data_IF_951209278081
#
_entry.id   IF_951209278081
#
_cell.length_a   1.000
_cell.length_b   1.000
_cell.length_c   1.000
_cell.angle_alpha   90.00
_cell.angle_beta   90.00
_cell.angle_gamma   90.00
#
_symmetry.space_group_name_H-M   'P 1'
#
loop_
_entity.id
_entity.type
_entity.pdbx_description
1 polymer ?
#
# COMPACT_ATOMS: atom_id res chain seq x y z
N UNK A 1 22.67 -11.68 18.67
CA UNK A 1 21.51 -10.60 18.72
C UNK A 1 20.66 -10.44 17.41
N UNK A 2 19.64 -11.08 16.90
CA UNK A 2 18.63 -10.70 15.69
C UNK A 2 18.31 -9.18 15.68
N UNK A 3 18.89 -8.70 14.46
CA UNK A 3 18.02 -7.12 14.59
C UNK A 3 16.54 -7.74 14.43
N UNK A 4 15.79 -6.65 14.77
CA UNK A 4 14.64 -7.04 14.80
C UNK A 4 14.20 -6.19 13.01
N UNK A 5 13.14 -7.11 12.35
CA UNK A 5 13.09 -6.73 11.07
C UNK A 5 12.56 -5.58 10.57
N UNK A 6 12.63 -4.86 9.41
CA UNK A 6 12.63 -3.53 9.39
C UNK A 6 10.73 -3.18 9.77
N UNK A 7 9.98 -4.53 9.10
CA UNK A 7 8.56 -4.49 9.34
C UNK A 7 8.36 -4.45 10.80
N UNK A 8 8.72 -5.49 11.85
CA UNK A 8 8.56 -5.61 13.33
C UNK A 8 8.80 -3.80 13.62
N UNK A 9 10.24 -3.31 13.64
CA UNK A 9 10.03 -2.11 13.84
C UNK A 9 8.93 -0.97 13.59
N UNK A 10 8.75 -0.55 12.06
CA UNK A 10 7.34 0.34 12.18
C UNK A 10 6.28 -0.44 12.73
N UNK A 11 5.72 -1.26 12.99
CA UNK A 11 4.50 -2.12 12.98
C UNK A 11 4.41 -1.58 14.96
N UNK A 12 5.46 -2.03 15.83
CA UNK A 12 5.71 -1.41 17.19
C UNK A 12 5.73 -0.20 16.98
N UNK A 13 6.63 1.01 16.78
CA UNK A 13 6.42 2.24 16.52
C UNK A 13 5.33 3.27 16.41
N UNK A 14 4.38 2.28 15.64
CA UNK A 14 2.97 2.49 15.09
C UNK A 14 2.00 2.48 16.18
N UNK A 15 2.19 1.02 16.95
CA UNK A 15 1.45 0.10 18.00
C UNK A 15 1.88 1.87 19.11
N UNK A 16 3.38 1.77 19.56
CA UNK A 16 4.08 2.32 20.93
C UNK A 16 2.87 3.80 20.61
N UNK A 17 3.31 4.89 19.49
CA UNK A 17 2.48 5.81 19.56
C UNK A 17 1.21 5.89 19.68
N UNK A 18 0.50 4.91 18.44
CA UNK A 18 -1.13 4.51 19.22
C UNK A 18 -0.99 4.50 21.01
N UNK A 19 -0.58 3.95 21.67
CA UNK A 19 -0.76 3.63 23.10
C UNK A 19 -0.06 4.80 23.86
N UNK A 20 0.23 5.75 23.77
CA UNK A 20 0.89 7.30 24.00
C UNK A 20 -0.06 7.89 24.09
N UNK A 21 -1.74 7.81 23.49
CA UNK A 21 -2.82 8.54 23.20
C UNK A 21 -3.72 7.70 24.06
N UNK A 22 -4.29 8.76 25.44
CA UNK A 22 -4.99 8.21 26.15
C UNK A 22 -6.41 7.62 24.96
N UNK A 23 -6.48 8.23 24.45
CA UNK A 23 -7.70 7.52 23.25
C UNK A 23 -7.44 8.22 21.95
N UNK A 24 -7.18 6.90 20.96
CA UNK A 24 -6.39 7.34 19.48
C UNK A 24 -7.60 7.78 18.61
N UNK A 25 -7.46 9.40 18.80
CA UNK A 25 -8.53 10.10 18.02
C UNK A 25 -8.27 9.70 16.51
N UNK A 26 -9.14 10.12 15.29
CA UNK A 26 -8.47 9.82 14.09
C UNK A 26 -7.59 10.80 14.09
N UNK A 27 -7.23 11.32 14.63
CA UNK A 27 -6.19 12.65 13.96
C UNK A 27 -4.54 11.92 14.60
N UNK A 28 -4.60 11.15 15.52
CA UNK A 28 -3.31 10.65 15.80
C UNK A 28 -3.30 9.66 14.96
N UNK A 29 -4.43 8.92 14.48
CA UNK A 29 -4.58 7.75 13.29
C UNK A 29 -3.62 8.07 12.07
N UNK A 30 -4.09 9.24 11.56
CA UNK A 30 -3.23 9.82 10.56
C UNK A 30 -2.28 10.27 10.43
N UNK A 31 -1.68 11.02 11.37
CA UNK A 31 -0.58 11.72 11.85
C UNK A 31 0.25 10.27 12.19
N UNK A 32 0.25 9.19 12.92
CA UNK A 32 1.10 7.80 12.58
C UNK A 32 1.46 7.79 11.58
N UNK A 33 0.42 7.36 10.72
CA UNK A 33 0.69 6.81 9.39
C UNK A 33 1.40 7.31 8.79
N UNK A 34 1.44 9.01 9.09
CA UNK A 34 2.04 9.69 7.84
C UNK A 34 3.59 10.05 8.64
N UNK A 35 3.79 9.91 9.70
CA UNK A 35 5.20 9.42 10.28
C UNK A 35 5.98 8.38 10.21
N UNK A 36 5.10 7.47 10.27
CA UNK A 36 5.65 5.72 10.07
C UNK A 36 5.67 5.26 8.87
N UNK A 37 4.77 5.60 7.77
CA UNK A 37 4.55 5.24 6.81
C UNK A 37 4.73 5.72 5.64
N UNK A 38 5.07 7.45 5.66
CA UNK A 38 5.23 8.17 5.25
C UNK A 38 4.13 8.55 4.26
N UNK A 39 3.03 8.16 4.76
CA UNK A 39 1.91 8.44 3.74
C UNK A 39 0.70 8.95 4.21
N UNK A 40 0.57 10.01 4.00
CA UNK A 40 -1.35 10.98 3.86
C UNK A 40 -1.92 10.42 3.91
N UNK A 41 -3.26 9.77 4.90
CA UNK A 41 -4.38 9.62 4.21
C UNK A 41 -5.47 10.48 4.00
N UNK A 42 -4.88 11.79 4.73
CA UNK A 42 -5.64 12.49 4.53
C UNK A 42 -5.97 13.01 3.34
N UNK A 43 -4.80 13.31 2.54
CA UNK A 43 -4.28 13.67 1.06
C UNK A 43 -4.79 12.40 -0.14
N UNK A 44 -5.09 11.03 0.38
CA UNK A 44 -5.55 10.40 -0.27
C UNK A 44 -7.04 10.14 -0.31
N UNK A 45 -7.27 10.57 0.85
CA UNK A 45 -8.90 10.66 0.88
C UNK A 45 -9.65 11.90 -0.11
N UNK A 46 -8.67 12.77 -0.09
CA UNK A 46 -9.13 14.06 -0.81
C UNK A 46 -9.29 14.11 -1.93
N UNK A 47 -8.07 13.57 -2.44
CA UNK A 47 -8.04 12.97 -3.84
C UNK A 47 -8.99 12.06 -4.42
N UNK A 48 -9.92 11.38 -3.46
CA UNK A 48 -10.84 10.38 -3.92
C UNK A 48 -10.27 8.80 -4.25
N UNK A 49 -8.95 8.73 -4.22
CA UNK A 49 -8.16 7.67 -4.12
C UNK A 49 -8.01 6.36 -3.11
N UNK A 50 -7.60 5.68 -3.27
CA UNK A 50 -7.24 4.22 -2.48
C UNK A 50 -8.34 3.09 -2.50
N UNK A 51 -9.01 2.89 -1.90
CA UNK A 51 -10.09 1.50 -2.43
C UNK A 51 -11.15 2.43 -3.26
N UNK A 52 -11.43 1.78 -4.46
CA UNK A 52 -12.18 2.42 -5.99
C UNK A 52 -13.17 1.33 -5.71
N UNK A 53 -13.43 0.42 -4.86
CA UNK A 53 -14.84 -0.10 -4.83
C UNK A 53 -16.34 0.67 -4.93
N UNK A 54 -17.16 -0.01 -5.33
CA UNK A 54 -18.43 0.70 -5.10
C UNK A 54 -19.26 0.56 -3.91
N UNK A 55 -18.54 -0.40 -3.12
CA UNK A 55 -19.11 -0.02 -1.74
C UNK A 55 -18.22 -0.88 -0.64
N UNK A 56 -17.73 0.07 0.43
CA UNK A 56 -17.41 -0.69 1.40
C UNK A 56 -18.12 -2.44 2.10
N UNK A 57 -17.22 -3.02 2.81
CA UNK A 57 -17.26 -4.04 3.68
C UNK A 57 -18.82 -3.68 4.36
N UNK A 58 -19.28 -5.10 4.95
CA UNK A 58 -20.55 -4.91 5.46
C UNK A 58 -20.09 -4.50 7.32
N UNK A 59 -18.85 -4.73 7.75
CA UNK A 59 -18.66 -4.05 8.70
C UNK A 59 -18.49 -2.68 8.73
N UNK A 60 -17.38 -1.99 7.89
CA UNK A 60 -17.57 -0.53 7.72
C UNK A 60 -18.88 0.39 7.31
N UNK A 61 -19.81 -0.55 7.09
CA UNK A 61 -21.17 0.49 6.47
C UNK A 61 -21.88 0.00 7.87
N UNK A 62 -22.07 -1.01 8.77
CA UNK A 62 -22.53 -1.19 9.66
C UNK A 62 -21.97 -0.35 10.85
N UNK A 63 -20.49 0.04 10.95
CA UNK A 63 -20.02 1.05 11.88
C UNK A 63 -20.26 2.28 11.86
N UNK A 64 -20.09 3.06 10.48
CA UNK A 64 -20.66 3.88 9.96
C UNK A 64 -22.32 4.48 10.71
N UNK A 65 -23.27 3.79 9.86
CA UNK A 65 -24.68 3.48 10.04
C UNK A 65 -24.87 3.67 11.80
N UNK A 66 -24.26 2.72 12.47
CA UNK A 66 -24.98 2.99 13.94
C UNK A 66 -24.66 4.48 14.41
N UNK A 67 -23.71 5.32 14.04
CA UNK A 67 -23.20 6.50 14.50
C UNK A 67 -23.96 7.60 14.12
N UNK A 68 -24.16 7.40 12.59
CA UNK A 68 -25.20 8.60 11.61
C UNK A 68 -26.49 8.00 11.36
N UNK A 69 -27.20 7.41 11.65
CA UNK A 69 -28.65 6.96 11.62
C UNK A 69 -29.58 7.99 12.27
N UNK A 70 -30.45 8.18 10.81
CA UNK A 70 -30.24 7.54 9.81
C UNK A 70 -29.55 8.03 8.40
N UNK A 71 -28.79 7.09 7.75
CA UNK A 71 -27.73 7.33 7.02
C UNK A 71 -28.26 5.94 5.62
N UNK A 72 -28.11 6.04 4.46
CA UNK A 72 -28.27 5.09 3.41
C UNK A 72 -26.54 4.77 3.18
N UNK A 73 -26.26 3.78 2.34
CA UNK A 73 -24.85 3.45 1.82
C UNK A 73 -24.76 4.18 0.79
N UNK A 74 -25.48 5.06 0.05
CA UNK A 74 -25.23 5.94 -0.86
C UNK A 74 -24.31 6.76 -0.31
N UNK A 75 -25.09 7.54 0.71
CA UNK A 75 -24.44 8.61 1.35
C UNK A 75 -23.50 8.41 2.28
N UNK A 76 -23.05 7.10 2.69
CA UNK A 76 -21.62 6.79 3.27
C UNK A 76 -20.77 6.63 2.24
N UNK A 77 -20.80 6.20 1.11
CA UNK A 77 -20.01 6.20 -0.49
C UNK A 77 -19.69 7.64 -0.54
N UNK A 78 -20.33 8.90 -0.33
CA UNK A 78 -20.23 9.81 -0.86
C UNK A 78 -19.40 10.79 0.59
N UNK A 79 -18.74 10.04 2.09
CA UNK A 79 -17.86 10.82 2.79
C UNK A 79 -16.10 10.77 2.32
N UNK A 80 -15.61 11.55 2.74
CA UNK A 80 -13.93 11.58 2.80
C UNK A 80 -13.99 10.05 3.37
N UNK A 81 -13.31 9.25 3.25
CA UNK A 81 -12.58 8.03 3.75
C UNK A 81 -12.18 8.10 5.17
N UNK A 82 -11.40 9.67 5.66
CA UNK A 82 -10.83 10.13 6.65
C UNK A 82 -12.10 10.36 7.70
N UNK A 83 -12.84 10.72 6.99
CA UNK A 83 -14.64 10.35 8.63
C UNK A 83 -15.43 9.17 8.00
N UNK A 84 -15.20 8.25 7.40
CA UNK A 84 -15.48 6.78 7.28
C UNK A 84 -14.53 6.38 8.36
N UNK A 85 -13.24 6.14 8.08
CA UNK A 85 -12.53 5.53 9.03
C UNK A 85 -12.89 6.57 10.88
N UNK A 86 -12.77 7.59 10.97
CA UNK A 86 -12.92 7.99 12.00
C UNK A 86 -14.64 7.54 12.93
N UNK A 87 -15.38 7.26 12.10
CA UNK A 87 -16.64 6.54 12.34
C UNK A 87 -16.38 5.26 13.14
N UNK A 88 -15.60 4.21 12.09
CA UNK A 88 -15.12 3.29 12.10
C UNK A 88 -14.45 2.79 13.65
N UNK A 89 -13.63 3.81 13.62
CA UNK A 89 -12.46 3.70 15.06
C UNK A 89 -13.38 4.63 16.18
N UNK A 90 -14.30 5.03 16.25
CA UNK A 90 -15.41 5.52 17.08
C UNK A 90 -16.17 4.49 18.03
N UNK A 91 -16.63 3.56 17.10
CA UNK A 91 -17.38 1.79 17.52
C UNK A 91 -16.25 2.01 18.72
N UNK A 92 -14.78 1.85 18.77
CA UNK A 92 -14.15 1.31 19.55
C UNK A 92 -13.86 2.12 20.97
N UNK A 93 -14.04 0.87 21.82
CA UNK A 93 -13.39 1.85 22.71
C UNK A 93 -12.29 2.07 23.70
N UNK A 94 -11.54 1.00 22.80
CA UNK A 94 -10.25 1.21 22.93
C UNK A 94 -9.07 -0.05 21.86
N UNK A 95 -9.48 0.80 20.34
CA UNK A 95 -8.66 0.10 19.46
C UNK A 95 -7.44 0.04 19.50
N UNK A 96 -6.83 -1.71 19.12
CA UNK A 96 -5.88 -1.74 19.43
C UNK A 96 -4.24 -1.32 17.89
N UNK A 97 -3.19 -1.55 18.00
CA UNK A 97 -2.68 -1.37 16.54
C UNK A 97 -3.02 -1.79 15.36
N UNK A 98 -3.33 -3.35 15.74
CA UNK A 98 -3.73 -4.45 14.91
C UNK A 98 -5.09 -4.06 14.32
N UNK A 99 -6.13 -3.82 15.20
CA UNK A 99 -7.94 -3.30 14.85
C UNK A 99 -7.29 -2.04 13.92
N UNK A 100 -6.44 -1.15 14.05
CA UNK A 100 -6.54 -0.07 13.47
C UNK A 100 -6.06 -0.38 11.47
N UNK A 101 -4.83 -1.30 12.04
CA UNK A 101 -4.50 -1.37 10.69
C UNK A 101 -5.34 -2.04 10.11
N UNK A 102 -6.82 -3.09 10.25
CA UNK A 102 -7.61 -3.36 10.03
C UNK A 102 -8.49 -2.31 8.82
N UNK A 103 -8.67 -1.49 9.99
CA UNK A 103 -9.74 -0.41 9.62
C UNK A 103 -9.03 0.46 9.02
N UNK A 104 -7.72 0.44 8.30
CA UNK A 104 -7.04 1.42 7.36
C UNK A 104 -7.38 0.47 5.85
N UNK A 105 -6.66 -0.68 5.98
CA UNK A 105 -7.15 -1.51 4.96
C UNK A 105 -8.28 -1.81 4.13
N UNK A 106 -9.79 -1.92 5.36
CA UNK A 106 -11.02 -1.98 5.02
C UNK A 106 -11.75 -0.40 4.39
N UNK A 107 -10.85 0.82 4.85
CA UNK A 107 -11.61 1.74 4.51
C UNK A 107 -10.52 2.65 2.98
N UNK A 108 -9.61 2.28 3.07
CA UNK A 108 -8.37 2.89 2.56
C UNK A 108 -8.20 1.65 1.39
N UNK A 109 -8.12 0.65 1.72
CA UNK A 109 -7.66 -0.57 0.88
C UNK A 109 -6.06 -0.46 1.07
N UNK A 110 -5.44 -0.53 2.01
CA UNK A 110 -4.01 -0.02 2.28
C UNK A 110 -3.51 -1.37 3.40
N UNK A 111 -3.12 -2.37 2.98
CA UNK A 111 -2.31 -2.73 4.11
C UNK A 111 -0.44 -2.11 4.52
N UNK A 112 -0.64 -1.65 5.36
CA UNK A 112 0.29 -1.16 6.26
C UNK A 112 1.62 -2.12 6.52
N UNK A 113 0.90 -3.45 7.12
CA UNK A 113 1.54 -4.51 6.96
C UNK A 113 2.58 -5.43 6.20
N UNK A 114 1.67 -5.22 4.57
CA UNK A 114 2.54 -5.46 3.79
C UNK A 114 3.03 -4.40 3.20
N UNK A 115 3.03 -2.88 3.26
CA UNK A 115 4.07 -1.69 3.03
C UNK A 115 5.55 -1.61 4.10
N UNK A 116 4.91 -2.08 5.48
CA UNK A 116 6.12 -2.30 5.88
C UNK A 116 7.40 -3.34 5.63
N UNK A 117 6.93 -4.74 5.27
CA UNK A 117 7.84 -5.47 4.56
C UNK A 117 8.44 -4.89 2.85
N UNK A 118 7.54 -4.48 2.56
CA UNK A 118 8.19 -3.58 0.82
C UNK A 118 8.98 -2.59 1.12
N UNK A 119 9.10 -1.94 2.49
CA UNK A 119 10.68 -0.99 2.67
C UNK A 119 11.99 -1.66 2.46
N UNK A 120 11.52 -3.08 3.62
CA UNK A 120 12.77 -3.80 4.01
C UNK A 120 13.31 -4.45 2.75
N UNK A 121 12.68 -4.66 1.37
CA UNK A 121 13.01 -5.45 0.26
C UNK A 121 13.49 -3.81 -1.00
N UNK A 122 13.36 -3.10 -0.25
CA UNK A 122 14.25 -1.33 -1.01
C UNK A 122 12.66 -1.67 -2.23
N UNK A 123 11.40 -1.80 -2.45
CA UNK A 123 10.60 -1.63 -3.28
C UNK A 123 9.75 -0.77 -2.77
N UNK A 124 9.81 0.43 -4.18
CA UNK A 124 8.88 1.28 -4.23
C UNK A 124 7.65 0.94 -4.67
N UNK A 125 6.00 1.22 -4.38
CA UNK A 125 5.39 0.63 -4.74
C UNK A 125 4.10 2.10 -5.30
N UNK A 126 3.80 1.94 -6.46
CA UNK A 126 2.55 3.54 -6.79
C UNK A 126 1.98 2.38 -7.22
N UNK A 127 0.25 2.85 -6.85
CA UNK A 127 -1.16 1.93 -6.88
C UNK A 127 -2.05 2.65 -6.87
N UNK A 128 -3.39 2.91 -7.32
CA UNK A 128 -4.62 3.57 -7.38
C UNK A 128 -3.70 5.10 -7.46
N UNK A 129 -3.02 5.32 -7.81
CA UNK A 129 -2.99 7.18 -8.06
C UNK A 129 -2.25 7.73 -6.40
N UNK A 130 -1.62 6.69 -5.84
CA UNK A 130 -1.15 6.98 -4.39
C UNK A 130 0.21 5.86 -4.05
N UNK A 131 1.67 6.96 -3.35
CA UNK A 131 2.53 6.16 -3.41
C UNK A 131 1.91 5.49 -1.75
N UNK A 132 2.01 3.72 -2.35
CA UNK A 132 1.81 2.99 -1.26
C UNK A 132 3.07 2.62 -0.05
N UNK A 133 3.93 2.69 -1.37
CA UNK A 133 5.67 2.70 -0.14
C UNK A 133 6.57 3.39 -1.40
N UNK A 134 7.49 4.28 -0.40
CA UNK A 134 8.57 4.58 -0.93
C UNK A 134 9.52 5.58 -0.07
N UNK A 135 10.66 4.43 -0.44
CA UNK A 135 11.99 5.48 0.47
C UNK A 135 13.20 6.20 -0.82
N UNK A 136 13.54 7.07 0.11
CA UNK A 136 14.90 7.39 -0.84
C UNK A 136 16.06 5.98 -1.56
N UNK A 137 15.88 5.67 -0.66
CA UNK A 137 17.07 4.16 -0.94
C UNK A 137 16.70 2.94 -1.63
N UNK A 138 15.01 2.85 -1.99
CA UNK A 138 14.56 2.00 -2.65
C UNK A 138 15.06 2.05 -4.34
N UNK A 139 15.09 0.45 -5.16
CA UNK A 139 15.91 0.26 -5.97
C UNK A 139 14.73 0.11 -6.74
N UNK A 140 14.11 -0.48 -6.95
CA UNK A 140 13.23 -0.90 -7.93
C UNK A 140 11.98 -0.26 -7.71
N UNK A 141 10.58 -0.01 -8.86
CA UNK A 141 9.48 0.88 -8.64
C UNK A 141 8.73 -0.38 -9.48
N UNK A 142 7.63 -0.99 -9.02
CA UNK A 142 6.14 -1.37 -9.39
C UNK A 142 5.56 -0.18 -9.40
N UNK A 143 4.60 -0.13 -10.17
CA UNK A 143 3.39 0.82 -10.61
C UNK A 143 2.95 -0.13 -11.11
N UNK A 144 1.12 -0.01 -10.62
CA UNK A 144 -0.10 -0.58 -10.98
C UNK A 144 -1.02 0.57 -11.24
N UNK A 145 -1.52 0.53 -12.38
CA UNK A 145 -2.59 1.39 -13.35
C UNK A 145 -3.67 1.48 -12.07
N UNK A 146 -5.16 2.39 -12.20
CA UNK A 146 -6.30 1.73 -12.00
C UNK A 146 -7.23 1.02 -11.85
N UNK A 147 -8.01 0.09 -10.80
CA UNK A 147 -7.62 -1.53 -10.64
C UNK A 147 -7.41 -2.09 -10.79
N UNK A 148 -5.81 -2.01 -10.41
CA UNK A 148 -4.58 -2.83 -10.62
C UNK A 148 -4.90 -4.05 -11.59
N UNK A 149 -5.19 -3.93 -13.31
CA UNK A 149 -5.52 -4.41 -14.23
C UNK A 149 -4.04 -4.71 -14.69
N UNK A 150 -3.02 -3.56 -14.59
CA UNK A 150 -1.87 -3.54 -15.09
C UNK A 150 -0.75 -3.28 -13.90
N UNK A 151 0.43 -4.12 -14.57
CA UNK A 151 1.47 -3.64 -13.24
C UNK A 151 2.92 -3.32 -14.24
N UNK A 152 3.31 -2.08 -14.20
CA UNK A 152 5.04 -1.46 -14.50
C UNK A 152 5.92 -1.90 -13.44
N UNK A 153 7.07 -2.63 -13.99
CA UNK A 153 8.26 -2.64 -13.25
C UNK A 153 9.35 -1.83 -13.80
N UNK A 154 10.41 -1.22 -13.13
CA UNK A 154 11.29 -0.38 -13.82
C UNK A 154 12.19 -0.12 -12.43
N UNK A 155 13.66 0.58 -12.99
CA UNK A 155 14.74 0.41 -11.97
C UNK A 155 14.29 1.85 -11.40
N UNK A 156 14.21 2.53 -10.21
CA UNK A 156 14.36 3.82 -9.30
C UNK A 156 15.37 4.95 -9.77
N UNK A 157 15.08 6.03 -9.31
CA UNK A 157 16.14 7.37 -9.91
C UNK A 157 17.33 6.87 -8.95
N UNK A 158 17.12 6.13 -7.83
CA UNK A 158 18.07 5.43 -7.03
C UNK A 158 19.32 4.66 -7.42
N UNK A 159 18.56 3.37 -8.09
CA UNK A 159 19.23 2.46 -8.86
C UNK A 159 19.91 2.98 -10.23
N UNK A 160 19.60 3.78 -10.85
CA UNK A 160 20.33 4.55 -12.29
C UNK A 160 21.26 5.43 -11.28
N UNK A 161 21.36 5.87 -10.46
CA UNK A 161 22.70 6.77 -9.78
C UNK A 161 23.54 5.70 -9.60
N UNK A 162 23.20 4.41 -8.90
CA UNK A 162 24.34 3.61 -8.51
C UNK A 162 24.90 3.03 -9.72
N UNK A 163 23.91 2.44 -10.62
CA UNK A 163 24.09 1.09 -11.65
C UNK A 163 24.86 1.92 -13.06
N UNK A 164 24.63 3.22 -13.25
CA UNK A 164 24.59 4.36 -14.22
C UNK A 164 23.81 3.59 -15.18
N UNK A 165 22.66 2.64 -15.31
CA UNK A 165 21.89 2.37 -16.40
C UNK A 165 20.30 2.02 -15.77
N UNK A 166 19.41 2.22 -16.84
CA UNK A 166 17.70 2.09 -16.95
C UNK A 166 17.70 1.14 -17.29
N UNK A 167 18.66 0.11 -17.23
CA UNK A 167 18.26 -1.66 -17.47
C UNK A 167 18.12 -2.42 -16.20
N UNK A 168 16.99 -3.00 -15.97
CA UNK A 168 16.90 -3.98 -14.52
C UNK A 168 17.90 -5.23 -14.80
N UNK A 169 18.57 -5.92 -13.29
CA UNK A 169 19.10 -6.93 -13.93
C UNK A 169 18.58 -7.81 -14.14
N UNK A 170 19.59 -8.43 -15.41
CA UNK A 170 19.57 -9.09 -16.20
C UNK A 170 18.80 -10.81 -15.40
N UNK A 171 18.97 -11.14 -14.22
CA UNK A 171 17.84 -11.76 -13.61
C UNK A 171 16.56 -11.84 -13.42
N UNK A 172 16.35 -10.69 -12.97
CA UNK A 172 15.25 -10.12 -12.95
C UNK A 172 14.23 -9.85 -14.22
N UNK A 173 14.52 -9.25 -15.04
CA UNK A 173 14.45 -9.07 -16.66
C UNK A 173 13.78 -10.83 -16.89
N UNK A 174 14.92 -11.75 -16.87
CA UNK A 174 14.59 -12.98 -17.18
C UNK A 174 13.42 -13.42 -16.32
N UNK A 175 13.16 -13.25 -14.98
CA UNK A 175 12.02 -13.51 -13.97
C UNK A 175 10.78 -13.20 -14.70
N UNK A 176 11.23 -11.62 -14.95
CA UNK A 176 9.72 -10.77 -15.39
C UNK A 176 9.07 -11.51 -16.16
N UNK A 177 9.73 -11.86 -17.42
CA UNK A 177 8.98 -12.39 -19.02
C UNK A 177 8.81 -13.76 -18.55
N UNK A 178 9.62 -14.83 -17.83
CA UNK A 178 8.80 -15.97 -17.23
C UNK A 178 7.73 -15.75 -16.57
N UNK A 179 7.09 -15.04 -16.38
CA UNK A 179 5.81 -14.32 -15.36
C UNK A 179 4.64 -13.67 -16.59
N UNK A 180 5.54 -13.71 -17.77
CA UNK A 180 4.50 -12.75 -18.71
C UNK A 180 4.41 -11.58 -18.78
N UNK A 181 5.62 -10.71 -18.35
CA UNK A 181 5.38 -9.44 -18.53
C UNK A 181 6.32 -9.25 -19.73
N UNK A 182 6.08 -8.05 -20.69
CA UNK A 182 6.43 -7.78 -21.85
C UNK A 182 7.77 -6.60 -21.33
N UNK A 183 8.69 -6.77 -22.43
CA UNK A 183 9.45 -5.65 -22.20
C UNK A 183 9.69 -4.32 -22.62
N UNK A 184 9.36 -3.40 -22.29
CA UNK A 184 8.55 -2.07 -23.21
C UNK A 184 10.28 -1.24 -23.66
N UNK A 185 10.65 -1.65 -24.61
CA UNK A 185 11.79 -0.90 -25.38
C UNK A 185 12.29 0.49 -24.91
N UNK A 186 11.20 1.58 -24.95
CA UNK A 186 10.99 2.90 -25.01
C UNK A 186 11.21 3.06 -23.78
N UNK A 187 11.19 2.64 -23.05
CA UNK A 187 11.25 2.93 -21.40
C UNK A 187 12.07 1.86 -20.52
N UNK A 188 13.05 0.93 -21.06
CA UNK A 188 13.53 -0.26 -20.19
C UNK A 188 13.03 -0.45 -19.32
N UNK A 189 11.60 -0.36 -19.40
CA UNK A 189 10.95 -1.47 -18.28
C UNK A 189 9.83 -2.34 -18.43
N UNK A 190 9.49 -3.29 -17.38
CA UNK A 190 8.80 -4.24 -17.93
C UNK A 190 7.01 -4.46 -17.83
N UNK A 191 6.53 -4.59 -18.54
CA UNK A 191 4.73 -4.06 -18.51
C UNK A 191 3.89 -5.78 -18.53
N UNK A 192 2.86 -5.41 -17.47
CA UNK A 192 2.42 -6.92 -17.88
C UNK A 192 0.65 -6.10 -17.79
N UNK A 193 -0.06 -6.84 -18.29
CA UNK A 193 -1.28 -6.18 -18.20
C UNK A 193 -2.64 -7.87 -18.59
N UNK A 194 -3.71 -7.97 -17.24
CA UNK A 194 -4.41 -8.59 -17.26
C UNK A 194 -5.44 -8.77 -18.75
N UNK A 195 -5.63 -10.17 -19.46
CA UNK A 195 -5.75 -10.27 -20.74
C UNK A 195 -7.61 -9.68 -20.58
N UNK A 196 -8.25 -9.78 -19.69
CA UNK A 196 -9.51 -10.19 -19.53
C UNK A 196 -9.92 -8.57 -18.54
N UNK A 197 -8.65 -7.51 -19.00
CA UNK A 197 -8.90 -6.36 -18.01
C UNK A 197 -9.58 -6.43 -16.48
N UNK A 198 -9.30 -7.36 -15.92
CA UNK A 198 -9.63 -7.65 -14.63
C UNK A 198 -8.35 -7.52 -13.89
N UNK A 199 -8.50 -7.25 -12.57
CA UNK A 199 -7.68 -6.91 -11.63
C UNK A 199 -6.47 -8.16 -11.55
N UNK A 200 -5.44 -7.82 -11.69
CA UNK A 200 -4.26 -8.98 -11.65
C UNK A 200 -4.37 -9.66 -10.69
N UNK A 201 -4.72 -11.16 -10.77
CA UNK A 201 -4.67 -12.43 -9.72
C UNK A 201 -3.73 -11.88 -8.50
N UNK A 202 -4.17 -12.49 -7.44
CA UNK A 202 -3.16 -12.01 -5.72
C UNK A 202 -1.91 -13.05 -6.15
N UNK A 203 -2.28 -14.43 -6.56
CA UNK A 203 -1.28 -15.27 -6.86
C UNK A 203 -0.27 -14.94 -7.70
N UNK A 204 -0.76 -14.22 -9.40
CA UNK A 204 0.67 -13.34 -9.77
C UNK A 204 0.67 -11.98 -9.16
N UNK A 205 0.52 -11.24 -8.49
CA UNK A 205 1.08 -9.96 -8.15
C UNK A 205 1.72 -10.87 -6.90
N UNK A 206 1.72 -12.08 -6.25
CA UNK A 206 2.88 -12.65 -5.11
C UNK A 206 3.79 -13.17 -5.88
N UNK A 207 3.94 -13.75 -7.25
CA UNK A 207 5.10 -14.23 -7.70
C UNK A 207 5.59 -13.13 -8.36
N UNK A 208 5.02 -11.87 -8.51
CA UNK A 208 6.04 -10.15 -9.31
C UNK A 208 6.50 -10.07 -7.52
N UNK A 209 6.10 -10.17 -6.87
CA UNK A 209 6.47 -9.45 -5.26
C UNK A 209 8.26 -10.43 -5.16
N UNK A 210 7.79 -11.42 -5.09
CA UNK A 210 8.71 -12.33 -4.62
C UNK A 210 10.17 -12.18 -5.29
N UNK A 211 10.32 -12.55 -7.33
CA UNK A 211 10.72 -12.23 -7.96
C UNK A 211 11.89 -10.86 -7.86
N UNK A 212 10.52 -9.69 -7.61
CA UNK A 212 11.70 -8.60 -7.27
C UNK A 212 12.29 -8.75 -5.96
N UNK A 213 11.35 -9.34 -5.07
CA UNK A 213 12.35 -9.18 -3.84
C UNK A 213 14.08 -9.99 -3.75
N UNK A 214 13.47 -11.33 -4.29
CA UNK A 214 14.90 -12.10 -4.91
C UNK A 214 16.22 -11.18 -5.34
N UNK A 215 15.37 -10.65 -5.96
CA UNK A 215 16.46 -9.45 -7.13
C UNK A 215 17.19 -8.77 -6.41
N UNK A 216 16.55 -7.68 -5.08
CA UNK A 216 16.91 -6.21 -4.63
C UNK A 216 17.77 -7.12 -3.64
N UNK A 217 17.30 -8.07 -3.24
CA UNK A 217 18.14 -8.95 -2.05
C UNK A 217 19.76 -9.37 -2.52
N UNK A 218 19.91 -9.63 -3.71
CA UNK A 218 20.97 -9.88 -4.43
C UNK A 218 22.03 -8.41 -5.32
N UNK A 219 21.16 -7.24 -4.76
CA UNK A 219 22.14 -5.73 -5.04
C UNK A 219 22.08 -5.30 -3.69
N UNK A 220 22.36 -6.39 -2.45
CA UNK A 220 22.96 -5.61 -1.46
C UNK A 220 24.09 -6.32 -0.69
#
# INVERSE_FOLDING_TARGET
MNKASNQQVKLKQMDEQIKQSDRPIPETVLETVRKVFNMDLKEISDRGEGRLEGRYSDAVMEAVGKRRQPISDAEIMNFPKWEVLKDCLEQEAAPDGDSIREWVDAVFGINLKGVASLEEARISVYSKGIWVSRQPEDLIVIDSGRGDIDVHVYPSETYIKAEATTELPVSLQEALLSLGYTHMKETDSFYYRNEHNESVPPSFKGRTMAVISEATASLA
#
